data_IF_854790717929
#
_entry.id   IF_854790717929
#
_cell.length_a   1.000
_cell.length_b   1.000
_cell.length_c   1.000
_cell.angle_alpha   90.00
_cell.angle_beta   90.00
_cell.angle_gamma   90.00
#
_symmetry.space_group_name_H-M   'P 1'
#
loop_
_entity.id
_entity.type
_entity.pdbx_description
1 polymer ?
#
# COMPACT_ATOMS: atom_id res chain seq x y z
N UNK A 1 0.28 56.92 9.20
CA UNK A 1 0.59 56.31 10.24
C UNK A 1 0.07 54.95 9.91
N UNK A 2 0.70 53.72 10.36
CA UNK A 2 0.89 52.47 9.78
C UNK A 2 -0.54 51.77 11.09
N UNK A 3 -1.53 50.75 10.32
CA UNK A 3 -1.99 49.75 11.00
C UNK A 3 -1.90 48.72 10.07
N UNK A 4 -0.56 47.54 10.76
CA UNK A 4 -0.33 46.31 10.12
C UNK A 4 -1.55 45.84 11.25
N UNK A 5 -2.96 45.02 10.50
CA UNK A 5 -3.14 43.70 10.97
C UNK A 5 -3.18 42.33 10.35
N UNK A 6 -2.21 41.69 10.29
CA UNK A 6 -2.19 40.28 9.08
C UNK A 6 -3.48 39.22 9.89
N UNK A 7 -4.28 39.02 9.75
CA UNK A 7 -4.71 37.43 10.11
C UNK A 7 -3.40 36.69 9.35
N UNK A 8 -2.98 36.02 10.73
CA UNK A 8 -2.23 34.63 10.88
C UNK A 8 -2.45 33.54 9.67
N UNK A 9 -1.58 32.96 8.76
CA UNK A 9 -1.26 31.71 8.21
C UNK A 9 -2.48 31.05 9.23
N UNK A 10 -3.51 29.96 8.26
CA UNK A 10 -3.62 28.50 7.95
C UNK A 10 -3.12 28.23 6.84
N UNK A 11 -1.67 27.92 7.03
CA UNK A 11 -1.28 27.13 6.02
C UNK A 11 -2.18 25.51 5.89
N UNK A 12 -2.55 25.41 4.82
CA UNK A 12 -3.95 24.77 4.19
C UNK A 12 -3.01 23.07 5.01
N UNK A 13 -4.11 22.67 5.26
CA UNK A 13 -3.88 21.15 6.22
C UNK A 13 -3.18 20.55 5.26
N UNK A 14 -3.78 20.26 4.17
CA UNK A 14 -2.99 19.12 2.89
C UNK A 14 -1.19 19.95 2.43
N UNK A 15 -0.35 20.32 3.24
CA UNK A 15 0.74 20.58 3.37
C UNK A 15 1.72 19.45 3.63
N UNK A 16 0.95 18.15 4.30
CA UNK A 16 1.63 17.22 4.13
C UNK A 16 2.14 16.23 3.19
N UNK A 17 1.85 16.35 2.49
CA UNK A 17 1.97 15.36 0.75
C UNK A 17 3.16 15.92 0.01
N UNK A 18 3.68 17.16 0.40
CA UNK A 18 4.91 18.05 -0.30
C UNK A 18 5.97 17.54 -0.28
N UNK A 19 6.03 16.04 -0.77
CA UNK A 19 7.91 15.80 -1.41
C UNK A 19 8.68 16.38 -2.09
N UNK A 20 9.13 17.25 -1.59
CA UNK A 20 10.22 18.19 -2.02
C UNK A 20 11.48 18.15 -2.09
N UNK A 21 11.97 17.22 -3.70
CA UNK A 21 13.61 17.59 -3.63
C UNK A 21 14.95 16.68 -2.83
N UNK A 22 15.57 15.90 -3.84
CA UNK A 22 16.84 15.74 -3.52
C UNK A 22 16.92 15.24 -4.78
N UNK A 23 17.84 15.82 -5.62
CA UNK A 23 18.04 16.05 -7.47
C UNK A 23 18.40 14.47 -8.20
N UNK A 24 18.39 14.52 -9.31
CA UNK A 24 18.26 14.70 -10.88
C UNK A 24 19.00 13.30 -11.28
N UNK A 25 18.31 12.69 -11.89
CA UNK A 25 18.04 12.74 -13.51
C UNK A 25 16.52 12.96 -14.15
N UNK A 26 15.86 13.53 -14.86
CA UNK A 26 14.82 13.54 -15.57
C UNK A 26 13.63 12.74 -14.78
N UNK A 27 12.97 13.32 -13.67
CA UNK A 27 12.24 12.67 -13.32
C UNK A 27 10.59 13.94 -14.07
N UNK A 28 10.26 13.68 -15.39
CA UNK A 28 8.61 14.18 -15.74
C UNK A 28 8.07 14.58 -14.49
N UNK A 29 7.60 15.61 -13.86
CA UNK A 29 6.15 15.91 -12.75
C UNK A 29 5.35 15.06 -13.69
N UNK A 30 4.58 14.51 -13.24
CA UNK A 30 3.33 14.52 -14.05
C UNK A 30 2.46 15.53 -13.91
N UNK A 31 1.52 15.65 -15.62
CA UNK A 31 1.44 16.38 -16.03
C UNK A 31 -0.15 16.85 -15.26
N UNK A 32 -0.29 17.90 -14.21
CA UNK A 32 -2.13 17.98 -14.64
C UNK A 32 -3.06 17.62 -15.35
N UNK A 33 -3.93 16.69 -15.14
CA UNK A 33 -4.93 16.27 -15.98
C UNK A 33 -6.15 17.13 -15.56
N UNK A 34 -6.84 17.67 -16.88
CA UNK A 34 -7.89 18.17 -17.00
C UNK A 34 -9.26 17.83 -16.76
N UNK A 35 -10.52 18.20 -16.15
CA UNK A 35 -11.18 17.80 -15.76
C UNK A 35 -12.00 17.04 -16.76
N UNK A 36 -12.29 17.64 -17.84
CA UNK A 36 -12.71 17.09 -19.25
C UNK A 36 -12.22 15.78 -19.69
N UNK A 37 -10.64 15.82 -19.36
CA UNK A 37 -9.78 14.41 -20.12
C UNK A 37 -9.78 13.74 -18.42
N UNK A 38 -10.02 13.61 -17.26
CA UNK A 38 -10.61 12.74 -16.57
C UNK A 38 -12.13 12.27 -16.69
N UNK A 39 -13.04 13.08 -16.87
CA UNK A 39 -14.04 12.37 -17.42
C UNK A 39 -14.08 11.62 -18.35
N UNK A 40 -13.39 11.70 -19.51
CA UNK A 40 -13.07 11.26 -20.84
C UNK A 40 -12.63 10.01 -20.63
N UNK A 41 -11.82 9.73 -19.74
CA UNK A 41 -10.82 8.35 -19.20
C UNK A 41 -11.80 7.65 -18.85
N UNK A 42 -12.42 8.21 -17.52
CA UNK A 42 -13.27 7.50 -16.81
C UNK A 42 -14.15 7.08 -16.62
N UNK A 43 -15.24 8.10 -17.77
CA UNK A 43 -16.55 7.74 -17.49
C UNK A 43 -16.92 6.63 -17.86
N UNK A 44 -17.92 5.74 -17.94
CA UNK A 44 -19.07 4.59 -18.34
C UNK A 44 -20.09 5.11 -19.06
N UNK A 45 -19.51 4.58 -20.35
CA UNK A 45 -19.88 4.99 -21.44
C UNK A 45 -21.26 4.38 -21.98
N UNK A 46 -21.94 3.50 -20.74
CA UNK A 46 -23.12 3.03 -20.55
C UNK A 46 -24.19 3.50 -19.51
N UNK A 47 -25.93 3.05 -19.47
CA UNK A 47 -26.25 3.32 -18.52
C UNK A 47 -26.33 3.26 -17.32
N UNK A 48 -26.72 3.49 -16.44
CA UNK A 48 -26.87 3.66 -14.87
C UNK A 48 -26.54 2.38 -14.38
N UNK A 49 -27.89 1.75 -15.18
CA UNK A 49 -28.23 0.03 -15.01
C UNK A 49 -26.54 -0.70 -15.70
N UNK A 50 -25.84 -0.71 -16.35
CA UNK A 50 -25.06 -0.85 -17.03
C UNK A 50 -23.87 -1.01 -16.16
N UNK A 51 -23.57 0.61 -15.87
CA UNK A 51 -22.97 0.91 -14.61
C UNK A 51 -22.79 0.43 -13.67
N UNK A 52 -23.99 0.07 -12.70
CA UNK A 52 -24.07 -1.12 -11.29
C UNK A 52 -23.82 -2.04 -11.81
N UNK A 53 -24.29 -2.87 -13.02
CA UNK A 53 -23.91 -4.45 -13.25
C UNK A 53 -22.42 -4.03 -13.25
N UNK A 54 -21.52 -3.48 -14.24
CA UNK A 54 -20.35 -3.51 -14.26
C UNK A 54 -19.48 -3.53 -12.62
N UNK A 55 -20.33 -2.88 -12.38
CA UNK A 55 -19.98 -2.51 -10.59
C UNK A 55 -19.88 -3.69 -9.60
N UNK A 56 -21.08 -4.69 -9.41
CA UNK A 56 -21.03 -5.49 -9.08
C UNK A 56 -20.08 -6.61 -9.58
N UNK A 57 -19.87 -6.60 -10.46
CA UNK A 57 -18.97 -7.98 -11.13
C UNK A 57 -18.00 -7.53 -10.92
N UNK A 58 -17.13 -6.69 -11.11
CA UNK A 58 -16.03 -5.85 -10.31
C UNK A 58 -15.44 -6.37 -8.70
N UNK A 59 -16.70 -5.93 -7.79
CA UNK A 59 -16.93 -6.77 -6.55
C UNK A 59 -16.92 -7.83 -6.38
N UNK A 60 -17.14 -8.80 -6.87
CA UNK A 60 -17.68 -10.57 -7.33
C UNK A 60 -15.87 -10.69 -7.52
N UNK A 61 -15.07 -10.29 -8.28
CA UNK A 61 -14.37 -10.61 -8.76
C UNK A 61 -12.82 -10.33 -7.75
N UNK A 62 -13.68 -9.27 -6.67
CA UNK A 62 -12.36 -8.49 -5.95
C UNK A 62 -12.38 -9.54 -4.37
N UNK A 63 -13.97 -9.94 -4.29
CA UNK A 63 -13.89 -11.13 -3.30
C UNK A 63 -13.72 -12.37 -3.61
N UNK A 64 -13.85 -13.22 -4.75
CA UNK A 64 -12.85 -13.82 -4.85
C UNK A 64 -11.14 -13.99 -4.79
N UNK A 65 -11.12 -12.79 -5.44
CA UNK A 65 -9.33 -12.37 -4.97
C UNK A 65 -9.09 -12.76 -3.57
N UNK A 66 -10.03 -11.79 -2.78
CA UNK A 66 -9.95 -11.63 -0.83
C UNK A 66 -9.87 -13.09 -0.64
N UNK A 67 -10.77 -14.10 -1.32
CA UNK A 67 -10.86 -15.56 -0.76
C UNK A 67 -9.68 -15.93 -0.86
N UNK A 68 -8.71 -16.33 -2.10
CA UNK A 68 -7.65 -16.77 -2.31
C UNK A 68 -6.55 -16.08 -1.57
N UNK A 69 -6.59 -14.84 -1.19
CA UNK A 69 -5.89 -14.25 -0.25
C UNK A 69 -5.39 -14.99 1.22
N UNK A 70 -6.68 -14.90 1.46
CA UNK A 70 -7.29 -15.72 3.02
C UNK A 70 -6.91 -17.14 2.71
N UNK A 71 -6.81 -17.95 1.77
CA UNK A 71 -6.19 -19.31 2.15
C UNK A 71 -4.72 -19.35 2.23
N UNK A 72 -4.57 -18.84 0.91
CA UNK A 72 -2.74 -18.33 0.99
C UNK A 72 -1.89 -18.26 2.23
N UNK A 73 -2.76 -16.91 2.62
CA UNK A 73 -2.62 -16.62 4.09
C UNK A 73 -2.41 -17.23 5.24
N UNK A 74 -3.19 -18.32 5.13
CA UNK A 74 -3.18 -19.56 6.61
C UNK A 74 -2.86 -20.88 5.82
N UNK A 75 -1.97 -21.04 4.73
CA UNK A 75 -1.10 -21.98 3.98
C UNK A 75 0.15 -21.27 4.85
N UNK A 76 0.17 -19.77 4.10
CA UNK A 76 1.97 -19.11 4.67
C UNK A 76 2.03 -19.26 6.34
N UNK A 77 0.97 -18.76 6.94
CA UNK A 77 1.22 -18.93 8.50
C UNK A 77 1.74 -20.13 9.04
N UNK A 78 1.07 -21.49 8.40
CA UNK A 78 1.56 -23.00 8.79
C UNK A 78 2.59 -22.95 8.32
N UNK A 79 3.58 -22.60 7.33
CA UNK A 79 4.63 -22.75 7.01
C UNK A 79 5.47 -22.08 7.41
N UNK A 80 5.26 -21.07 7.84
CA UNK A 80 5.85 -19.90 8.67
C UNK A 80 6.24 -20.97 10.27
N UNK A 81 5.09 -21.65 11.43
CA UNK A 81 5.13 -22.46 12.09
C UNK A 81 6.47 -22.99 11.87
N UNK A 82 6.34 -23.67 10.97
CA UNK A 82 6.97 -25.14 10.70
C UNK A 82 8.81 -24.61 10.59
N UNK A 83 8.58 -23.57 10.09
CA UNK A 83 10.00 -23.01 10.04
C UNK A 83 10.54 -22.13 11.28
N UNK A 84 10.11 -22.16 12.08
CA UNK A 84 10.15 -21.67 13.61
C UNK A 84 10.84 -22.37 14.36
N UNK A 85 9.73 -23.72 14.34
CA UNK A 85 9.75 -24.99 15.02
C UNK A 85 11.48 -25.17 14.51
N UNK A 86 11.69 -25.66 13.01
CA UNK A 86 12.67 -26.15 12.92
C UNK A 86 14.02 -25.10 13.16
N UNK A 87 13.77 -24.07 13.16
CA UNK A 87 15.20 -23.28 13.50
C UNK A 87 15.34 -23.39 15.40
N UNK A 88 14.19 -23.01 16.52
CA UNK A 88 14.18 -23.81 17.56
C UNK A 88 15.14 -24.85 17.49
N UNK A 89 15.17 -26.27 16.84
CA UNK A 89 15.40 -27.24 16.61
C UNK A 89 16.97 -26.93 16.63
N UNK A 90 17.22 -26.81 15.85
CA UNK A 90 18.91 -26.10 14.86
C UNK A 90 19.33 -25.09 16.43
N UNK A 91 18.95 -24.24 16.93
CA UNK A 91 19.41 -23.60 18.24
C UNK A 91 19.90 -24.44 19.24
N UNK A 92 18.99 -25.46 19.53
CA UNK A 92 18.65 -26.29 20.77
C UNK A 92 19.81 -27.31 20.56
N UNK A 93 19.94 -27.84 19.04
CA UNK A 93 21.24 -28.41 18.38
C UNK A 93 22.15 -28.45 18.31
N UNK A 94 22.59 -27.14 18.74
CA UNK A 94 23.69 -26.19 18.55
C UNK A 94 24.28 -25.97 19.71
N UNK A 95 23.38 -25.61 21.15
CA UNK A 95 23.84 -25.14 22.30
C UNK A 95 23.86 -26.71 23.05
N UNK A 96 23.25 -27.94 22.52
CA UNK A 96 23.57 -29.40 22.87
C UNK A 96 25.26 -29.56 22.26
N UNK A 97 25.82 -29.06 21.89
CA UNK A 97 27.20 -29.14 21.02
C UNK A 97 28.37 -28.15 21.31
N UNK A 98 27.29 -27.01 22.24
CA UNK A 98 28.55 -25.79 22.56
C UNK A 98 29.24 -26.70 23.64
N UNK A 99 28.71 -27.46 24.61
CA UNK A 99 29.31 -28.30 25.86
C UNK A 99 30.83 -28.74 25.78
N UNK A 100 31.27 -29.03 24.37
CA UNK A 100 32.53 -29.23 23.75
C UNK A 100 33.53 -28.63 22.99
N UNK A 101 32.77 -27.42 22.90
CA UNK A 101 34.02 -26.24 21.87
C UNK A 101 34.02 -25.57 23.19
N UNK A 102 35.72 -25.17 23.38
CA UNK A 102 36.04 -24.23 23.83
C UNK A 102 36.22 -23.11 23.29
N UNK A 103 35.87 -22.37 23.88
CA UNK A 103 35.69 -20.42 23.56
C UNK A 103 37.03 -20.07 23.36
#
# INVERSE_FOLDING_TARGET
>A
MASTDDPKKEASSWSIFNWTNKAESEVEQPRMRSTQEILTQYKFNGDAAAAAAHAKDMLMERQEKLAKITQESAEFESEAENFATLAQQITKSLEAKRWWWPS
#
